data_IF_367499282188
#
_entry.id   IF_367499282188
#
_cell.length_a   1.000
_cell.length_b   1.000
_cell.length_c   1.000
_cell.angle_alpha   90.00
_cell.angle_beta   90.00
_cell.angle_gamma   90.00
#
_symmetry.space_group_name_H-M   'P 1'
#
loop_
_entity.id
_entity.type
_entity.pdbx_description
1 polymer ?
#
# COMPACT_ATOMS: atom_id res chain seq x y z
N UNK A 1 -3.57 7.76 -28.50
CA UNK A 1 -4.94 7.96 -27.23
C UNK A 1 -4.17 6.82 -26.27
N UNK A 2 -3.22 7.06 -25.74
CA UNK A 2 -2.39 6.34 -24.90
C UNK A 2 -3.55 6.15 -23.51
N UNK A 3 -4.74 4.96 -23.57
CA UNK A 3 -5.15 4.16 -22.27
C UNK A 3 -5.12 4.25 -20.86
N UNK A 4 -5.27 4.72 -20.38
CA UNK A 4 -4.45 4.07 -18.60
C UNK A 4 -4.67 2.76 -19.00
N UNK A 5 -3.40 2.60 -18.78
CA UNK A 5 -2.78 0.81 -18.00
C UNK A 5 -3.69 0.90 -16.94
N UNK A 6 -4.19 -0.68 -16.76
CA UNK A 6 -4.73 -1.38 -15.89
C UNK A 6 -3.29 -2.02 -14.83
N UNK A 7 -3.88 -1.43 -13.62
CA UNK A 7 -2.61 -1.83 -12.15
C UNK A 7 -3.37 -3.12 -11.52
N UNK A 8 -2.20 -3.60 -10.77
CA UNK A 8 -2.75 -4.39 -9.73
C UNK A 8 -1.84 -4.73 -9.18
N UNK A 9 -1.88 -4.76 -7.48
CA UNK A 9 -1.15 -5.37 -6.43
C UNK A 9 -1.01 -6.65 -6.65
N UNK A 10 0.36 -7.13 -6.15
CA UNK A 10 1.20 -8.47 -6.03
C UNK A 10 -0.02 -9.36 -5.46
N UNK A 11 -0.35 -8.53 -3.98
CA UNK A 11 -1.09 -9.39 -3.07
C UNK A 11 -2.54 -9.48 -3.83
N UNK A 12 -3.44 -9.18 -4.58
CA UNK A 12 -4.52 -9.26 -5.16
C UNK A 12 -4.28 -10.46 -6.09
N UNK A 13 -2.67 -10.47 -6.31
CA UNK A 13 -2.98 -11.76 -7.51
C UNK A 13 -2.80 -13.35 -6.25
N UNK A 14 -3.55 -13.05 -5.59
CA UNK A 14 -3.00 -14.23 -4.62
C UNK A 14 -1.86 -14.26 -3.17
N UNK A 15 -2.24 -15.08 -2.10
CA UNK A 15 -1.28 -15.22 -1.21
C UNK A 15 0.46 -15.73 -1.25
N UNK A 16 1.70 -14.46 -1.17
CA UNK A 16 2.80 -15.16 -2.02
C UNK A 16 3.28 -16.48 -1.43
N UNK A 17 3.29 -17.04 -0.08
CA UNK A 17 3.42 -18.43 0.30
C UNK A 17 2.28 -19.20 -0.34
N UNK A 18 1.40 -19.36 -1.33
CA UNK A 18 0.32 -20.30 -2.07
C UNK A 18 0.96 -20.06 -3.41
N UNK A 19 1.27 -18.74 -4.23
CA UNK A 19 0.92 -18.13 -5.35
C UNK A 19 2.48 -17.63 -5.86
N UNK A 20 3.06 -18.64 -6.36
CA UNK A 20 4.23 -17.87 -6.92
C UNK A 20 4.07 -16.49 -7.53
N UNK A 21 5.46 -15.49 -7.63
CA UNK A 21 5.80 -14.61 -8.65
C UNK A 21 5.25 -14.77 -9.76
N UNK A 22 6.24 -15.94 -10.76
CA UNK A 22 5.56 -16.21 -11.94
C UNK A 22 4.46 -16.55 -12.19
N UNK A 23 3.72 -17.34 -11.28
CA UNK A 23 2.28 -17.45 -11.53
C UNK A 23 1.17 -16.48 -11.60
N UNK A 24 1.70 -15.34 -10.73
CA UNK A 24 0.76 -14.35 -9.99
C UNK A 24 0.62 -13.56 -12.09
N UNK A 25 2.15 -13.24 -12.06
CA UNK A 25 2.62 -12.03 -13.76
C UNK A 25 1.63 -13.18 -14.51
N UNK A 26 1.83 -14.53 -14.94
CA UNK A 26 1.09 -14.83 -16.03
C UNK A 26 -0.54 -15.04 -16.02
N UNK A 27 -0.75 -14.70 -14.61
CA UNK A 27 -2.29 -14.20 -14.83
C UNK A 27 -2.50 -12.97 -14.90
N UNK A 28 -2.13 -12.14 -14.42
CA UNK A 28 -1.92 -10.41 -14.71
C UNK A 28 -2.02 -10.57 -16.84
N UNK A 29 -0.84 -10.78 -16.58
CA UNK A 29 -0.56 -10.61 -18.50
C UNK A 29 -1.66 -11.41 -19.29
N UNK A 30 -2.19 -12.58 -18.74
CA UNK A 30 -3.34 -13.12 -19.73
C UNK A 30 -4.79 -12.17 -19.70
N UNK A 31 -5.15 -11.33 -18.73
CA UNK A 31 -6.21 -10.42 -18.49
C UNK A 31 -5.85 -8.76 -18.80
N UNK A 32 -4.91 -9.07 -19.37
CA UNK A 32 -3.99 -7.70 -19.94
C UNK A 32 -3.97 -6.73 -18.99
N UNK A 33 -3.60 -7.14 -17.77
CA UNK A 33 -3.28 -6.26 -16.25
C UNK A 33 -1.39 -6.20 -17.14
N UNK A 34 -1.21 -4.66 -17.33
CA UNK A 34 0.32 -4.44 -17.40
C UNK A 34 1.00 -3.55 -16.64
N UNK A 35 0.08 -3.09 -15.62
CA UNK A 35 0.39 -2.31 -14.10
C UNK A 35 0.80 -3.32 -12.87
N UNK A 36 1.68 -3.03 -12.74
CA UNK A 36 2.03 -4.01 -11.25
C UNK A 36 2.31 -3.44 -10.06
N UNK A 37 2.00 -3.16 -9.22
CA UNK A 37 2.51 -3.06 -7.72
C UNK A 37 3.04 -3.97 -6.97
N UNK A 38 4.24 -3.61 -6.78
CA UNK A 38 5.20 -5.15 -6.07
C UNK A 38 4.56 -4.91 -4.19
N UNK A 39 4.05 -5.77 -3.83
CA UNK A 39 3.63 -6.35 -2.59
C UNK A 39 4.52 -6.81 -1.95
N UNK A 40 5.46 -6.23 -0.80
CA UNK A 40 6.75 -6.45 -0.34
C UNK A 40 6.73 -7.85 0.14
N UNK A 41 5.84 -8.55 0.56
CA UNK A 41 6.11 -9.87 0.95
C UNK A 41 5.66 -10.64 0.05
N UNK A 42 5.39 -10.15 -1.83
CA UNK A 42 6.09 -11.48 -2.73
C UNK A 42 7.70 -11.24 -2.68
N UNK A 43 7.89 -9.90 -2.46
CA UNK A 43 9.50 -9.78 -2.22
C UNK A 43 10.35 -10.33 -1.98
N UNK A 44 9.49 -10.15 -0.37
CA UNK A 44 10.43 -11.01 0.60
C UNK A 44 10.33 -12.93 0.51
N UNK A 45 8.79 -13.56 -0.18
CA UNK A 45 8.82 -14.52 -0.52
C UNK A 45 9.71 -15.02 -1.25
N UNK A 46 10.01 -14.49 -2.33
CA UNK A 46 10.70 -14.47 -3.38
C UNK A 46 12.21 -14.96 -3.46
N UNK A 47 12.31 -13.83 -2.24
CA UNK A 47 13.99 -14.08 -1.53
C UNK A 47 14.16 -15.19 -0.87
N UNK A 48 13.31 -15.50 -0.10
CA UNK A 48 13.53 -16.19 1.17
C UNK A 48 13.80 -17.85 0.18
N UNK A 49 12.94 -17.78 -0.96
CA UNK A 49 12.64 -19.59 -1.59
C UNK A 49 14.23 -19.17 -2.51
N UNK A 50 14.40 -17.60 -3.31
CA UNK A 50 15.96 -18.31 -4.13
C UNK A 50 17.34 -18.23 -3.43
N UNK A 51 16.95 -17.53 -1.74
CA UNK A 51 18.17 -17.81 -1.12
C UNK A 51 17.90 -19.03 0.02
N UNK A 52 17.24 -19.59 -0.22
CA UNK A 52 16.41 -20.93 1.09
C UNK A 52 16.85 -20.55 2.54
N UNK A 53 16.75 -19.21 2.83
CA UNK A 53 16.32 -18.74 4.60
C UNK A 53 14.91 -18.18 4.82
N UNK A 54 14.71 -18.30 5.81
CA UNK A 54 13.66 -17.55 6.38
C UNK A 54 13.62 -16.48 6.30
N UNK A 55 15.04 -15.31 7.11
CA UNK A 55 15.28 -14.43 6.83
C UNK A 55 16.53 -14.01 6.40
N UNK A 56 15.86 -13.31 4.66
CA UNK A 56 16.48 -13.00 3.57
C UNK A 56 17.27 -12.03 4.18
N UNK A 57 18.43 -11.87 3.76
CA UNK A 57 19.50 -10.98 3.82
C UNK A 57 19.18 -9.40 2.57
N UNK A 58 19.84 -8.40 2.87
CA UNK A 58 19.38 -7.29 2.04
C UNK A 58 19.98 -7.55 0.62
N UNK A 59 20.64 -8.26 0.45
CA UNK A 59 21.45 -8.93 -1.05
C UNK A 59 20.83 -9.94 -1.24
N UNK A 60 20.05 -10.70 -0.83
CA UNK A 60 18.91 -11.82 -0.86
C UNK A 60 17.67 -10.72 -1.35
N UNK A 61 17.28 -10.02 -0.80
CA UNK A 61 16.13 -8.84 -1.17
C UNK A 61 16.00 -8.17 -2.66
N UNK A 62 17.66 -8.04 -2.72
CA UNK A 62 18.11 -6.88 -3.76
C UNK A 62 18.28 -7.91 -5.13
N UNK A 63 18.72 -9.18 -4.75
CA UNK A 63 18.53 -10.34 -5.95
C UNK A 63 17.14 -10.94 -7.03
N UNK A 64 16.09 -10.75 -5.40
CA UNK A 64 14.85 -11.09 -5.84
C UNK A 64 14.22 -9.86 -6.35
N UNK A 65 14.38 -8.72 -6.07
CA UNK A 65 13.68 -7.62 -7.32
C UNK A 65 14.39 -7.60 -8.38
N UNK A 66 15.48 -8.24 -8.75
CA UNK A 66 16.37 -8.01 -10.03
C UNK A 66 15.30 -9.19 -10.99
N UNK A 67 15.29 -10.55 -10.17
CA UNK A 67 14.19 -11.40 -10.91
C UNK A 67 12.93 -11.03 -11.07
N UNK A 68 11.99 -10.42 -10.24
CA UNK A 68 11.25 -9.74 -10.58
C UNK A 68 10.95 -8.85 -11.81
N UNK A 69 11.78 -8.22 -12.06
CA UNK A 69 11.90 -7.12 -12.47
C UNK A 69 12.42 -7.71 -14.09
N UNK A 70 13.28 -8.88 -13.89
CA UNK A 70 13.23 -9.61 -15.19
C UNK A 70 11.95 -10.23 -15.64
N UNK A 71 11.63 -10.76 -14.98
CA UNK A 71 9.95 -11.69 -14.74
C UNK A 71 9.13 -11.06 -15.36
N UNK A 72 8.58 -9.37 -14.88
CA UNK A 72 7.87 -8.89 -15.49
C UNK A 72 8.55 -7.78 -16.96
N UNK A 73 9.68 -7.66 -17.13
CA UNK A 73 9.93 -7.70 -18.58
C UNK A 73 9.79 -8.67 -19.58
N UNK A 74 9.69 -9.71 -19.21
CA UNK A 74 9.40 -10.70 -20.07
C UNK A 74 7.87 -10.89 -20.69
N UNK A 75 6.97 -10.08 -19.49
CA UNK A 75 5.61 -9.92 -19.75
C UNK A 75 4.80 -8.45 -20.54
N UNK A 76 6.18 -8.28 -20.71
CA UNK A 76 5.56 -6.28 -20.65
C UNK A 76 4.68 -5.96 -19.64
N UNK A 77 5.41 -6.54 -18.56
CA UNK A 77 4.20 -5.40 -16.96
C UNK A 77 5.50 -4.97 -16.52
N UNK A 78 4.89 -3.49 -16.40
CA UNK A 78 5.82 -2.49 -16.09
C UNK A 78 5.12 -2.12 -14.15
N UNK A 79 6.13 -2.14 -13.75
CA UNK A 79 6.14 -2.18 -12.44
C UNK A 79 6.21 -0.32 -11.85
N UNK A 80 4.81 -0.11 -11.29
CA UNK A 80 4.22 1.24 -10.85
C UNK A 80 4.93 1.71 -9.36
N UNK A 81 4.61 0.83 -8.76
CA UNK A 81 5.40 1.08 -7.21
C UNK A 81 5.68 -0.19 -5.99
N UNK A 82 6.33 -0.11 -5.37
CA UNK A 82 6.46 -0.94 -4.27
C UNK A 82 6.07 -0.64 -2.66
N UNK A 83 4.90 -1.45 -2.40
CA UNK A 83 4.10 -1.03 -1.30
C UNK A 83 4.11 -2.28 0.10
N UNK A 84 3.78 -2.20 1.02
CA UNK A 84 3.96 -1.25 1.67
C UNK A 84 5.05 -0.92 2.53
N UNK A 85 5.19 0.09 2.53
CA UNK A 85 6.37 0.41 3.71
C UNK A 85 5.77 0.62 4.77
N UNK A 86 5.18 -0.49 5.94
CA UNK A 86 4.18 -0.17 6.92
C UNK A 86 4.75 0.36 8.40
N UNK A 87 3.71 0.50 9.07
CA UNK A 87 4.29 1.17 10.44
C UNK A 87 5.62 2.21 10.53
N UNK A 88 5.39 3.32 9.68
CA UNK A 88 6.63 4.30 9.97
C UNK A 88 6.25 5.69 10.58
N UNK A 89 5.10 6.50 10.24
CA UNK A 89 5.05 7.63 10.90
C UNK A 89 4.51 7.39 12.33
N UNK A 90 4.91 8.36 13.10
CA UNK A 90 3.98 8.94 14.25
C UNK A 90 4.70 7.86 15.80
N UNK A 91 5.83 6.91 15.24
CA UNK A 91 6.73 5.98 16.63
C UNK A 91 7.46 6.86 17.67
N UNK A 92 6.16 6.29 18.87
CA UNK A 92 6.58 7.24 20.10
C UNK A 92 8.69 6.93 20.16
N UNK A 93 8.22 5.54 19.77
CA UNK A 93 9.73 4.95 20.38
C UNK A 93 10.63 5.24 18.86
N UNK A 94 11.91 6.96 18.93
CA UNK A 94 12.83 7.22 18.29
C UNK A 94 13.92 6.34 17.65
N UNK A 95 13.87 5.55 18.67
CA UNK A 95 14.85 4.24 18.05
C UNK A 95 14.09 3.03 17.11
N UNK A 96 13.17 2.96 17.10
CA UNK A 96 12.09 2.58 16.21
C UNK A 96 11.59 2.66 14.44
N UNK A 97 11.88 4.69 15.11
CA UNK A 97 12.31 5.32 13.81
C UNK A 97 12.98 5.61 12.98
N UNK A 98 14.33 5.39 13.98
CA UNK A 98 15.92 5.26 13.26
C UNK A 98 15.78 4.08 12.43
N UNK A 99 15.77 3.23 12.89
CA UNK A 99 15.32 1.54 12.30
C UNK A 99 14.89 1.60 10.99
N UNK A 100 13.70 2.43 10.75
CA UNK A 100 12.52 2.48 9.75
C UNK A 100 13.66 3.45 8.73
N UNK A 101 14.27 4.53 8.95
CA UNK A 101 14.87 5.85 8.21
C UNK A 101 16.08 4.49 7.56
N UNK A 102 16.53 3.59 8.53
CA UNK A 102 17.81 3.07 7.66
C UNK A 102 17.33 1.78 6.71
N UNK A 103 16.44 1.32 6.90
CA UNK A 103 15.29 0.16 6.15
C UNK A 103 14.62 0.75 4.90
N UNK A 104 14.96 2.44 4.71
CA UNK A 104 14.05 3.18 3.94
C UNK A 104 15.18 2.86 2.42
N UNK A 105 16.61 2.87 3.10
CA UNK A 105 17.91 3.21 2.40
C UNK A 105 17.99 2.23 1.12
N UNK A 106 18.05 1.06 2.02
CA UNK A 106 17.28 -0.22 1.09
C UNK A 106 15.91 -0.39 0.14
N UNK A 107 15.32 -0.08 0.91
CA UNK A 107 13.92 0.66 -0.42
C UNK A 107 14.23 1.23 -1.34
N UNK A 108 15.39 2.18 -1.07
CA UNK A 108 15.77 2.95 -2.46
C UNK A 108 16.13 2.41 -3.60
N UNK A 109 17.40 1.17 -2.97
CA UNK A 109 17.88 0.52 -3.56
C UNK A 109 16.97 -0.66 -5.03
N UNK A 110 15.98 -0.93 -3.89
CA UNK A 110 15.18 -2.03 -4.61
C UNK A 110 14.19 -1.54 -5.36
N UNK A 111 13.52 -0.48 -5.02
CA UNK A 111 12.85 0.51 -5.83
C UNK A 111 13.36 0.57 -7.71
N UNK A 112 14.88 1.02 -7.62
CA UNK A 112 15.67 1.37 -8.66
C UNK A 112 15.80 0.26 -9.64
N UNK A 113 16.33 -1.18 -8.65
CA UNK A 113 15.88 -2.44 -9.30
C UNK A 113 14.97 -2.76 -10.15
N UNK A 114 14.26 -2.30 -9.39
CA UNK A 114 12.82 -2.63 -9.70
C UNK A 114 12.06 -1.89 -11.06
N UNK A 115 13.22 -0.21 -11.59
CA UNK A 115 12.49 0.44 -12.04
C UNK A 115 11.46 1.40 -11.91
N UNK A 116 11.18 1.57 -10.46
CA UNK A 116 10.23 2.58 -9.94
C UNK A 116 10.86 3.49 -9.15
N UNK A 117 10.19 4.26 -9.13
CA UNK A 117 10.38 5.85 -8.31
C UNK A 117 9.38 6.01 -7.45
N UNK A 118 8.23 4.93 -7.08
CA UNK A 118 7.31 5.06 -6.57
C UNK A 118 7.41 4.16 -4.92
N UNK A 119 7.12 4.84 -3.60
CA UNK A 119 6.95 3.85 -2.27
C UNK A 119 6.05 4.81 -1.72
N UNK A 120 4.58 3.32 -1.61
CA UNK A 120 3.75 3.60 -0.58
C UNK A 120 3.86 3.52 0.78
N UNK A 121 3.78 4.38 1.65
CA UNK A 121 3.68 4.29 2.88
C UNK A 121 2.21 4.70 3.47
N UNK A 122 1.36 3.16 4.13
CA UNK A 122 0.26 3.46 5.08
C UNK A 122 0.43 4.07 6.30
N UNK A 123 -0.64 4.70 6.55
CA UNK A 123 -1.36 5.10 7.71
C UNK A 123 -1.57 3.80 8.86
N UNK A 124 -0.17 4.64 9.72
CA UNK A 124 0.02 3.65 11.02
C UNK A 124 -1.45 2.93 11.61
N UNK A 125 -0.90 1.93 11.98
CA UNK A 125 -2.08 1.09 12.69
C UNK A 125 -1.27 0.52 13.86
N UNK A 126 -0.54 0.68 14.19
CA UNK A 126 0.19 0.02 15.89
C UNK A 126 -0.53 0.22 16.56
N UNK A 127 -0.79 -0.82 17.65
CA UNK A 127 -1.38 0.22 18.95
C UNK A 127 -1.39 1.36 19.27
N UNK A 128 -1.78 2.17 20.17
CA UNK A 128 -1.87 3.82 20.48
C UNK A 128 -0.75 3.42 21.48
N UNK A 129 -0.57 2.98 22.39
CA UNK A 129 0.45 2.95 23.27
C UNK A 129 2.25 3.14 22.67
N UNK A 130 1.80 2.99 21.40
CA UNK A 130 3.54 3.13 20.44
C UNK A 130 3.31 4.29 19.51
N UNK A 131 2.40 4.79 19.14
CA UNK A 131 1.92 5.81 18.22
C UNK A 131 1.56 7.22 19.01
N UNK A 132 2.10 8.21 18.86
CA UNK A 132 1.74 9.89 18.91
C UNK A 132 0.74 10.24 17.90
N UNK A 133 -0.25 10.84 18.26
CA UNK A 133 -1.11 11.90 17.35
C UNK A 133 -0.73 13.29 17.42
N UNK A 134 0.51 13.36 17.77
CA UNK A 134 1.57 15.00 17.74
C UNK A 134 1.52 15.02 16.19
N UNK A 135 0.72 15.60 15.84
CA UNK A 135 0.82 15.97 13.98
C UNK A 135 2.39 16.63 13.88
N UNK A 136 2.97 17.53 14.58
CA UNK A 136 4.48 17.76 13.97
C UNK A 136 5.38 16.80 14.28
N UNK A 137 5.24 15.87 14.84
CA UNK A 137 5.70 14.43 14.79
C UNK A 137 5.89 14.00 13.84
N UNK A 138 4.38 13.27 13.55
CA UNK A 138 4.27 12.78 12.33
C UNK A 138 4.37 13.32 10.84
N UNK A 139 4.96 14.38 10.61
CA UNK A 139 4.75 15.66 9.99
C UNK A 139 6.39 15.59 9.27
N UNK A 140 7.07 15.33 10.79
CA UNK A 140 8.54 15.47 10.64
C UNK A 140 8.85 14.66 10.07
N UNK A 141 8.52 13.03 10.67
CA UNK A 141 8.73 12.01 10.12
C UNK A 141 8.94 11.41 8.56
N UNK A 142 7.45 11.79 8.38
CA UNK A 142 6.89 11.80 6.97
C UNK A 142 8.10 12.86 5.91
N UNK A 143 8.60 13.99 5.95
CA UNK A 143 9.00 15.04 5.55
C UNK A 143 10.67 14.60 5.72
N UNK A 144 11.06 13.78 6.41
CA UNK A 144 12.35 13.18 7.01
C UNK A 144 12.68 12.30 5.58
N UNK A 145 11.65 10.67 5.36
CA UNK A 145 11.69 10.06 3.90
C UNK A 145 11.58 10.68 2.81
N UNK A 146 10.74 12.21 2.74
CA UNK A 146 10.76 12.69 1.78
C UNK A 146 11.88 13.56 1.24
N UNK A 147 12.64 13.95 2.15
CA UNK A 147 14.21 14.99 1.91
C UNK A 147 14.86 14.04 1.45
N UNK A 148 14.80 12.47 1.94
CA UNK A 148 15.76 11.55 1.57
C UNK A 148 15.38 10.82 0.07
N UNK A 149 14.14 10.82 -0.19
CA UNK A 149 14.02 10.24 -1.70
C UNK A 149 14.14 11.12 -2.67
N UNK A 150 14.36 12.26 -2.39
CA UNK A 150 14.32 13.91 -2.93
C UNK A 150 15.85 13.87 -3.55
N UNK A 151 16.75 13.27 -2.97
CA UNK A 151 18.22 13.37 -2.84
C UNK A 151 18.49 11.73 -4.06
N UNK A 152 17.40 10.76 -3.83
CA UNK A 152 17.87 9.85 -5.02
C UNK A 152 17.71 10.55 -6.46
N UNK A 153 18.12 9.70 -7.30
CA UNK A 153 18.05 9.88 -8.94
C UNK A 153 17.86 8.47 -9.37
N UNK A 154 16.69 8.50 -10.15
CA UNK A 154 15.59 9.61 -10.27
C UNK A 154 15.02 9.88 -9.14
N UNK A 155 14.54 10.82 -8.57
CA UNK A 155 13.73 11.03 -7.44
C UNK A 155 12.65 10.17 -6.95
N UNK A 156 12.89 9.54 -5.20
CA UNK A 156 11.68 8.52 -5.04
C UNK A 156 10.71 9.59 -4.52
N UNK A 157 9.79 9.27 -4.86
CA UNK A 157 8.06 9.67 -4.82
C UNK A 157 7.55 8.98 -3.95
N UNK A 158 6.72 9.49 -2.67
CA UNK A 158 6.00 8.59 -2.25
C UNK A 158 4.51 8.76 -1.90
N UNK A 159 3.62 7.67 -1.16
CA UNK A 159 2.35 7.59 -1.80
C UNK A 159 2.01 7.42 -0.25
N UNK A 160 0.83 8.18 0.74
CA UNK A 160 0.36 8.01 1.58
C UNK A 160 -0.68 7.63 1.35
N UNK A 161 -1.06 5.99 2.03
CA UNK A 161 -2.19 5.25 1.78
C UNK A 161 -2.78 5.83 3.16
N UNK A 162 -4.29 6.74 2.86
CA UNK A 162 -5.12 6.62 3.79
C UNK A 162 -5.98 5.24 4.07
N UNK A 163 -6.29 4.76 5.54
CA UNK A 163 -6.28 3.38 6.10
C UNK A 163 -7.74 4.07 6.65
N UNK A 164 -8.64 3.55 6.63
CA UNK A 164 -9.76 3.70 7.08
C UNK A 164 -10.04 3.62 8.58
N UNK A 165 -9.15 2.30 8.84
CA UNK A 165 -8.73 1.93 10.04
C UNK A 165 -7.55 2.26 11.03
N UNK A 166 -6.82 3.42 10.33
CA UNK A 166 -5.52 3.68 11.13
C UNK A 166 -5.95 4.15 12.22
N UNK A 167 -4.83 4.18 13.48
CA UNK A 167 -4.79 4.31 14.32
C UNK A 167 -5.95 5.64 14.88
N UNK A 168 -5.03 6.71 14.18
CA UNK A 168 -4.79 8.59 14.63
C UNK A 168 -5.92 8.93 13.32
N UNK A 169 -4.96 8.60 11.72
CA UNK A 169 -6.22 9.19 10.77
C UNK A 169 -7.03 8.37 9.99
N UNK A 170 -8.00 8.00 10.24
CA UNK A 170 -8.78 6.77 9.77
C UNK A 170 -9.81 7.61 8.47
N UNK A 171 -10.21 9.23 8.98
CA UNK A 171 -10.64 9.55 7.36
C UNK A 171 -9.88 10.19 6.33
N UNK A 172 -10.25 10.72 5.05
CA UNK A 172 -9.38 10.73 3.89
C UNK A 172 -9.56 12.80 4.42
N UNK A 173 -10.10 12.88 4.85
CA UNK A 173 -9.39 14.69 5.02
C UNK A 173 -8.53 14.66 6.28
N UNK A 174 -8.33 13.96 6.95
CA UNK A 174 -7.24 13.54 7.55
C UNK A 174 -5.72 13.62 7.12
N UNK A 175 -5.96 12.36 6.51
CA UNK A 175 -5.09 12.00 5.38
C UNK A 175 -4.89 12.99 4.17
N UNK A 176 -5.25 13.98 4.11
CA UNK A 176 -5.21 15.02 3.28
C UNK A 176 -4.25 16.41 4.30
N UNK A 177 -4.68 16.35 5.13
CA UNK A 177 -4.23 17.20 5.78
C UNK A 177 -2.60 17.21 6.10
N UNK A 178 -2.51 15.94 6.31
CA UNK A 178 -0.97 15.33 6.72
C UNK A 178 -0.15 15.68 5.65
N UNK A 179 -1.08 14.84 4.30
CA UNK A 179 -0.14 15.16 2.87
C UNK A 179 0.23 16.80 2.62
N UNK A 180 -1.14 17.59 2.76
CA UNK A 180 -0.48 18.85 3.04
C UNK A 180 0.31 19.49 3.82
N UNK A 181 0.50 19.44 5.08
CA UNK A 181 1.36 19.62 5.88
C UNK A 181 2.93 19.08 5.67
N UNK A 182 2.98 18.15 4.97
CA UNK A 182 4.75 17.49 4.54
C UNK A 182 5.08 18.34 3.91
N UNK A 183 4.33 18.92 2.81
CA UNK A 183 4.86 19.79 1.62
C UNK A 183 6.14 19.76 0.89
N UNK A 184 6.01 18.57 0.52
CA UNK A 184 7.49 18.22 -0.32
C UNK A 184 7.03 17.76 -1.77
N UNK A 185 7.28 18.33 -2.97
CA UNK A 185 6.83 17.90 -4.03
C UNK A 185 6.99 16.52 -4.65
N UNK A 186 7.80 15.85 -3.98
CA UNK A 186 7.50 14.26 -4.14
C UNK A 186 6.86 13.39 -3.31
N UNK A 187 6.22 13.91 -2.25
CA UNK A 187 5.41 13.45 -1.38
C UNK A 187 4.02 13.76 -1.31
N UNK A 188 2.82 12.78 -1.85
CA UNK A 188 1.74 13.00 -2.11
C UNK A 188 0.77 12.32 -1.55
N UNK A 189 -0.80 12.04 -1.94
CA UNK A 189 -1.40 10.60 -1.05
C UNK A 189 -2.16 9.42 -2.33
N UNK A 190 -2.04 8.63 -2.29
CA UNK A 190 -2.70 7.49 -2.82
C UNK A 190 -4.20 7.38 -2.74
N UNK A 191 -5.35 7.85 -3.49
CA UNK A 191 -6.76 8.05 -3.66
C UNK A 191 -6.88 9.32 -2.87
N UNK A 192 -7.52 9.88 -4.60
CA UNK A 192 -8.59 10.28 -4.12
C UNK A 192 -9.79 10.07 -5.43
N UNK A 193 -11.55 9.92 -4.91
CA UNK A 193 -12.13 9.21 -6.35
C UNK A 193 -13.31 10.22 -6.53
N UNK A 194 -13.22 11.36 -7.29
CA UNK A 194 -14.06 12.45 -7.50
C UNK A 194 -15.65 12.66 -7.28
N UNK A 195 -16.72 11.72 -6.86
CA UNK A 195 -17.56 11.53 -5.96
C UNK A 195 -16.97 11.79 -4.40
N UNK A 196 -17.42 13.02 -3.84
CA UNK A 196 -16.74 13.27 -1.88
C UNK A 196 -17.29 11.86 -1.43
N UNK A 197 -17.86 11.18 -1.68
CA UNK A 197 -19.10 10.23 -0.96
C UNK A 197 -18.53 9.07 -0.70
N UNK A 198 -17.69 8.77 -1.82
CA UNK A 198 -17.53 7.67 -2.35
C UNK A 198 -18.31 6.72 -2.64
N UNK A 199 -19.63 7.35 -2.29
CA UNK A 199 -20.86 6.59 -2.13
C UNK A 199 -21.95 7.08 -2.37
N UNK A 200 -23.35 6.73 -3.12
CA UNK A 200 -24.24 7.80 -3.90
C UNK A 200 -24.86 8.91 -2.62
N UNK A 201 -25.72 9.81 -3.06
CA UNK A 201 -26.37 11.09 -2.34
C UNK A 201 -27.56 10.12 -1.28
N UNK A 202 -27.80 8.86 -1.51
CA UNK A 202 -29.13 8.14 -0.93
C UNK A 202 -28.46 6.76 0.25
N UNK A 203 -27.38 6.95 0.48
CA UNK A 203 -26.41 5.50 0.83
C UNK A 203 -27.07 5.15 1.98
N UNK A 204 -27.34 6.32 2.52
CA UNK A 204 -28.03 5.92 3.88
C UNK A 204 -29.42 5.43 4.27
N UNK A 205 -30.08 5.65 3.58
CA UNK A 205 -31.03 5.71 3.40
C UNK A 205 -32.24 3.91 3.05
N UNK A 206 -31.31 3.40 1.89
CA UNK A 206 -31.05 2.31 1.36
C UNK A 206 -29.97 1.34 2.57
N UNK A 207 -29.33 1.41 2.86
CA UNK A 207 -28.17 0.67 4.11
C UNK A 207 -29.63 0.42 5.26
N UNK A 208 -30.38 1.48 5.18
CA UNK A 208 -31.45 1.54 6.86
C UNK A 208 -32.64 0.09 6.09
N UNK A 209 -33.40 0.45 4.80
CA UNK A 209 -34.56 -0.38 4.24
C UNK A 209 -34.23 -1.97 4.21
N UNK A 210 -32.69 -1.85 3.80
CA UNK A 210 -32.10 -3.09 4.24
C UNK A 210 -32.15 -4.17 5.23
N UNK A 211 -31.21 -3.80 6.08
CA UNK A 211 -30.86 -3.79 7.63
C UNK A 211 -32.70 -4.39 8.34
N UNK A 212 -33.59 -3.46 7.88
CA UNK A 212 -35.11 -3.83 8.62
C UNK A 212 -35.99 -5.38 7.88
N UNK A 213 -35.72 -5.40 6.61
CA UNK A 213 -35.77 -6.36 5.93
C UNK A 213 -35.08 -7.72 6.79
N UNK A 214 -33.60 -7.99 6.37
CA UNK A 214 -33.32 -8.38 7.16
C UNK A 214 -33.48 -9.12 8.48
N UNK A 215 -33.87 -8.28 9.42
CA UNK A 215 -34.40 -8.19 11.03
C UNK A 215 -35.60 -8.51 11.06
N UNK A 216 -36.40 -8.64 9.89
CA UNK A 216 -37.61 -9.01 10.28
C UNK A 216 -37.71 -10.47 9.27
N UNK A 217 -36.91 -11.02 8.66
CA UNK A 217 -37.01 -12.58 7.67
C UNK A 217 -35.89 -13.62 8.23
N UNK A 218 -34.98 -13.06 8.91
CA UNK A 218 -33.79 -13.84 9.22
C UNK A 218 -34.00 -14.67 11.26
N UNK A 219 -34.25 -16.24 11.13
CA UNK A 219 -34.52 -16.30 12.70
C UNK A 219 -32.80 -16.34 13.30
N UNK A 220 -33.02 -15.72 14.02
CA UNK A 220 -31.65 -15.30 15.18
C UNK A 220 -30.91 -16.85 15.39
N UNK A 221 -31.55 -17.92 15.30
CA UNK A 221 -31.27 -19.43 15.75
C UNK A 221 -30.22 -20.19 14.59
N UNK A 222 -30.22 -19.27 13.65
CA UNK A 222 -29.25 -19.63 12.58
C UNK A 222 -28.41 -18.93 11.92
N UNK A 223 -28.37 -18.02 12.85
CA UNK A 223 -27.17 -17.04 12.95
C UNK A 223 -25.26 -17.18 13.71
N UNK A 224 -24.49 -17.29 12.78
CA UNK A 224 -23.44 -18.51 13.54
C UNK A 224 -22.30 -17.31 13.43
N UNK A 225 -22.04 -17.02 13.07
CA UNK A 225 -21.15 -15.53 12.77
C UNK A 225 -21.67 -14.68 11.35
N UNK A 226 -21.14 -12.94 11.71
CA UNK A 226 -21.15 -11.98 10.74
C UNK A 226 -19.95 -11.50 10.03
N UNK A 227 -19.42 -11.67 9.06
CA UNK A 227 -18.25 -10.83 8.30
C UNK A 227 -18.93 -9.70 7.86
N UNK A 228 -18.06 -8.23 8.06
CA UNK A 228 -18.47 -7.32 6.99
C UNK A 228 -17.05 -6.95 6.76
N UNK A 229 -17.47 -6.03 5.17
CA UNK A 229 -16.04 -5.82 4.72
C UNK A 229 -16.85 -4.38 4.03
N UNK A 230 -15.51 -3.47 3.50
CA UNK A 230 -16.03 -2.92 2.41
C UNK A 230 -15.26 -2.31 1.55
N UNK A 231 -15.63 -1.75 0.20
CA UNK A 231 -15.04 -1.58 -0.74
C UNK A 231 -14.85 -0.09 -1.22
N UNK A 232 -14.33 1.19 -1.09
CA UNK A 232 -14.37 2.64 -2.04
C UNK A 232 -13.93 2.97 -3.06
N UNK A 233 -14.33 4.17 -3.60
CA UNK A 233 -14.25 4.16 -5.33
C UNK A 233 -13.40 4.59 -5.30
N UNK A 234 -12.82 5.22 -7.02
CA UNK A 234 -11.39 5.29 -7.94
C UNK A 234 -12.14 6.58 -8.18
N UNK A 235 -11.59 7.80 -8.86
CA UNK A 235 -11.75 9.39 -9.20
C UNK A 235 -11.63 8.95 -10.69
N UNK A 236 -11.07 9.32 -11.42
CA UNK A 236 -10.19 8.30 -11.84
C UNK A 236 -8.59 9.10 -11.13
N UNK A 237 -7.53 7.66 -11.49
CA UNK A 237 -6.91 6.70 -10.53
C UNK A 237 -7.58 6.73 -9.20
#
# INVERSE_FOLDING_TARGET
MDGLKPAISSMSLGRAWIHSMPIKLSAASTHNIFGLEIFYEDLEYLARTESNTETPSPEALLHAASTIKALCDERNITIIGLQPFSFYEGLKDRHEHAEKIEKMKLWFKIVKILGTDLVQIPANFLPREKLTDDMDIIVSDLQEVADMGAKEEPAVRFAYENLCWSTFFDTWEAGWDVVTRVDRENFGIYGDPSSIYGKTENAEKALNESLERLAKTIDVKKLFYIQVVDAEKMQEP
#
